data_IF_814357698905
#
_entry.id   IF_814357698905
#
_cell.length_a   1.000
_cell.length_b   1.000
_cell.length_c   1.000
_cell.angle_alpha   90.00
_cell.angle_beta   90.00
_cell.angle_gamma   90.00
#
_symmetry.space_group_name_H-M   'P 1'
#
loop_
_entity.id
_entity.type
_entity.pdbx_description
1 polymer ?
#
# COMPACT_ATOMS: atom_id res chain seq x y z
N UNK A 1 -3.19 4.52 -5.74
CA UNK A 1 -4.26 4.12 -6.23
C UNK A 1 -5.76 4.17 -5.75
N UNK A 2 -6.09 5.35 -4.84
CA UNK A 2 -7.08 5.76 -4.47
C UNK A 2 -8.74 6.54 -6.01
N UNK A 3 -7.40 7.43 -6.51
CA UNK A 3 -7.91 7.54 -7.81
C UNK A 3 -8.54 6.82 -8.63
N UNK A 4 -7.94 5.57 -9.10
CA UNK A 4 -8.54 4.54 -9.81
C UNK A 4 -9.85 3.57 -8.97
N UNK A 5 -9.03 3.17 -8.11
CA UNK A 5 -9.87 2.19 -6.81
C UNK A 5 -10.30 2.13 -5.77
N UNK A 6 -10.18 3.96 -5.57
CA UNK A 6 -10.46 3.97 -4.25
C UNK A 6 -12.32 3.88 -3.52
N UNK A 7 -12.35 3.99 -2.46
CA UNK A 7 -13.55 3.48 -1.51
C UNK A 7 -14.27 4.98 -1.80
N UNK A 8 -14.03 6.23 -2.16
CA UNK A 8 -13.87 7.49 -2.20
C UNK A 8 -15.24 7.29 -3.77
N UNK A 9 -14.61 6.20 -4.68
CA UNK A 9 -15.76 6.51 -6.10
C UNK A 9 -16.80 5.84 -5.85
N UNK A 10 -16.86 5.68 -4.65
CA UNK A 10 -18.38 4.93 -4.60
C UNK A 10 -19.44 5.74 -3.72
N UNK A 11 -20.21 5.89 -5.19
CA UNK A 11 -20.96 7.56 -4.78
C UNK A 11 -22.40 6.76 -3.73
N UNK A 12 -22.73 5.70 -3.40
CA UNK A 12 -23.84 5.33 -2.15
C UNK A 12 -23.18 4.03 -1.96
N UNK A 13 -23.02 4.05 0.07
CA UNK A 13 -22.67 2.81 0.64
C UNK A 13 -23.35 1.50 0.27
N UNK A 14 -24.94 2.06 0.05
CA UNK A 14 -25.89 0.59 -0.48
C UNK A 14 -25.38 -0.16 -1.52
N UNK A 15 -23.97 0.23 -2.42
CA UNK A 15 -23.57 -0.39 -3.30
C UNK A 15 -22.51 -0.85 -3.26
N UNK A 16 -21.60 -0.75 -1.97
CA UNK A 16 -20.61 -1.10 -1.83
C UNK A 16 -20.42 -2.76 -1.98
N UNK A 17 -19.89 -3.27 -2.76
CA UNK A 17 -19.77 -4.70 -3.45
C UNK A 17 -17.93 -5.26 -3.42
N UNK A 18 -17.72 -5.27 -1.97
CA UNK A 18 -16.31 -5.75 -2.29
C UNK A 18 -15.53 -6.91 -3.26
N UNK A 19 -16.62 -8.01 -3.32
CA UNK A 19 -16.78 -9.41 -4.26
C UNK A 19 -16.54 -8.88 -5.67
N UNK A 20 -17.19 -7.54 -6.33
CA UNK A 20 -16.84 -6.75 -7.45
C UNK A 20 -15.95 -6.05 -7.49
N UNK A 21 -15.61 -5.46 -6.48
CA UNK A 21 -14.29 -3.93 -6.44
C UNK A 21 -13.15 -5.27 -7.19
N UNK A 22 -12.61 -3.77 -8.16
CA UNK A 22 -11.16 -4.65 -8.75
C UNK A 22 -10.25 -3.30 -8.60
N UNK A 23 -9.04 -4.07 -8.67
CA UNK A 23 -7.93 -3.18 -8.87
C UNK A 23 -7.20 -2.59 -10.45
N UNK A 24 -7.99 -3.41 -11.19
CA UNK A 24 -8.05 -2.79 -12.18
C UNK A 24 -7.25 -1.23 -13.04
N UNK A 25 -8.21 -0.67 -12.65
CA UNK A 25 -7.95 0.91 -13.35
C UNK A 25 -6.58 1.26 -12.94
N UNK A 26 -5.91 0.56 -11.54
CA UNK A 26 -5.03 1.25 -10.76
C UNK A 26 -3.69 0.13 -11.93
N UNK A 27 -4.22 -0.83 -12.50
CA UNK A 27 -2.83 -1.58 -12.97
C UNK A 27 -2.92 -0.88 -14.87
N UNK A 28 -4.46 0.01 -14.79
CA UNK A 28 -3.97 1.06 -16.20
C UNK A 28 -3.28 2.13 -16.21
N UNK A 29 -3.07 2.43 -14.67
CA UNK A 29 -2.15 3.57 -14.57
C UNK A 29 -1.13 3.60 -14.05
N UNK A 30 -0.27 2.50 -13.49
CA UNK A 30 1.35 1.74 -13.83
C UNK A 30 1.60 1.71 -15.54
N UNK A 31 0.52 0.71 -16.27
CA UNK A 31 1.02 0.47 -17.22
C UNK A 31 0.95 2.05 -18.22
N UNK A 32 0.07 2.93 -17.89
CA UNK A 32 -0.17 4.11 -18.65
C UNK A 32 1.74 4.90 -18.59
N UNK A 33 1.53 4.52 -17.22
CA UNK A 33 3.09 5.51 -16.67
C UNK A 33 4.41 4.91 -17.41
N UNK A 34 4.24 3.52 -17.16
CA UNK A 34 5.55 2.59 -17.75
C UNK A 34 5.76 3.12 -19.35
N UNK A 35 4.58 3.20 -20.52
CA UNK A 35 4.09 3.56 -21.57
C UNK A 35 4.50 5.00 -22.06
N UNK A 36 4.37 5.78 -20.63
CA UNK A 36 4.95 7.18 -20.73
C UNK A 36 7.26 7.15 -20.68
N UNK A 37 7.50 6.17 -20.46
CA UNK A 37 8.93 5.70 -20.31
C UNK A 37 9.00 5.99 -19.28
N UNK A 38 8.28 6.17 -17.80
CA UNK A 38 8.74 5.52 -16.52
C UNK A 38 9.46 4.63 -16.12
N UNK A 39 10.66 4.82 -15.48
CA UNK A 39 11.63 3.67 -15.21
C UNK A 39 11.28 3.68 -13.32
N UNK A 40 11.12 4.50 -12.46
CA UNK A 40 10.75 3.91 -11.05
C UNK A 40 9.37 4.60 -10.90
N UNK A 41 8.21 4.14 -10.34
CA UNK A 41 7.23 3.76 -10.25
C UNK A 41 7.01 4.12 -8.74
N UNK A 42 6.40 5.01 -7.93
CA UNK A 42 5.85 4.85 -6.60
C UNK A 42 4.41 4.92 -6.69
N UNK A 43 3.78 3.64 -6.02
CA UNK A 43 2.37 3.25 -5.61
C UNK A 43 1.81 3.71 -4.58
N UNK A 44 1.20 5.19 -4.02
CA UNK A 44 0.95 5.06 -2.90
C UNK A 44 -0.61 3.89 -2.96
N UNK A 45 -0.68 2.98 -1.70
CA UNK A 45 -1.34 2.02 -1.29
C UNK A 45 -2.68 2.73 0.09
N UNK A 46 -3.26 3.70 -0.09
CA UNK A 46 -4.23 3.99 0.97
C UNK A 46 -5.83 4.27 0.11
N UNK A 47 -6.53 3.94 1.11
CA UNK A 47 -8.23 4.38 0.75
C UNK A 47 -8.74 3.46 -0.05
N UNK A 48 -8.17 2.34 -0.06
CA UNK A 48 -8.75 0.99 -1.26
C UNK A 48 -10.31 0.51 -1.15
N UNK A 49 -11.03 0.45 -1.97
CA UNK A 49 -12.37 -0.15 -2.14
C UNK A 49 -12.43 -1.48 -2.46
N UNK A 50 -10.81 -1.92 -2.73
CA UNK A 50 -11.44 -3.47 -3.33
C UNK A 50 -10.72 -4.50 -2.11
N UNK A 51 -10.97 -5.69 -2.47
CA UNK A 51 -10.37 -7.38 -2.15
C UNK A 51 -10.10 -8.13 -3.02
N UNK A 52 -9.03 -7.88 -4.03
CA UNK A 52 -8.85 -8.78 -5.11
C UNK A 52 -7.65 -9.45 -5.07
N UNK A 53 -6.92 -9.40 -4.66
CA UNK A 53 -5.23 -9.84 -4.42
C UNK A 53 -4.64 -9.01 -5.37
N UNK A 54 -4.85 -8.41 -5.82
CA UNK A 54 -4.04 -7.59 -6.75
C UNK A 54 -4.45 -8.05 -8.23
N UNK A 55 -5.04 -8.89 -8.62
CA UNK A 55 -5.47 -9.79 -9.63
C UNK A 55 -5.83 -8.75 -10.84
N UNK A 56 -6.97 -7.15 -10.28
CA UNK A 56 -7.34 -7.25 -11.43
C UNK A 56 -5.94 -5.67 -12.24
N UNK A 57 -5.10 -5.11 -10.62
CA UNK A 57 -4.02 -4.67 -11.00
C UNK A 57 -3.17 -5.75 -12.36
N UNK A 58 -2.97 -7.19 -12.51
CA UNK A 58 -2.39 -7.97 -12.51
C UNK A 58 -2.74 -8.24 -14.52
N UNK A 59 -4.03 -8.17 -14.54
CA UNK A 59 -4.30 -8.28 -15.45
C UNK A 59 -4.41 -6.84 -17.00
N UNK A 60 -4.68 -5.77 -15.62
CA UNK A 60 -4.61 -4.55 -16.81
C UNK A 60 -2.97 -4.41 -17.35
N UNK A 61 -2.39 -5.06 -16.01
CA UNK A 61 -0.82 -4.69 -16.56
C UNK A 61 -0.32 -5.70 -17.86
N UNK A 62 -0.89 -6.77 -18.20
CA UNK A 62 -0.26 -7.54 -19.14
C UNK A 62 0.33 -7.07 -20.38
N UNK A 63 1.62 -7.47 -21.01
CA UNK A 63 2.19 -8.26 -20.65
C UNK A 63 3.20 -8.00 -19.15
N UNK A 64 3.30 -8.91 -18.56
CA UNK A 64 4.36 -8.73 -16.57
C UNK A 64 5.51 -8.63 -17.14
N UNK A 65 6.20 -9.14 -18.20
CA UNK A 65 7.68 -9.24 -18.13
C UNK A 65 8.19 -7.82 -18.52
N UNK A 66 7.46 -6.76 -19.03
CA UNK A 66 7.59 -5.34 -19.34
C UNK A 66 8.22 -4.84 -18.01
N UNK A 67 7.99 -4.86 -17.09
CA UNK A 67 7.70 -4.63 -15.59
C UNK A 67 9.46 -4.85 -15.05
N UNK A 68 10.00 -5.55 -15.42
CA UNK A 68 11.10 -6.38 -14.52
C UNK A 68 12.43 -5.48 -14.71
N UNK A 69 12.16 -4.58 -16.13
CA UNK A 69 13.60 -3.89 -16.04
C UNK A 69 13.31 -2.27 -15.45
N UNK A 70 12.09 -2.00 -14.32
CA UNK A 70 11.88 -0.60 -13.86
C UNK A 70 11.19 -1.03 -12.27
N UNK A 71 12.25 0.26 -11.35
CA UNK A 71 11.57 -0.23 -10.19
C UNK A 71 9.83 0.12 -9.85
N UNK A 72 9.25 -0.72 -9.42
CA UNK A 72 7.92 -0.27 -8.72
C UNK A 72 7.95 -0.66 -7.03
N UNK A 73 7.73 0.70 -6.66
CA UNK A 73 7.68 1.26 -5.01
C UNK A 73 6.19 1.22 -4.66
N UNK A 74 5.88 0.64 -3.73
CA UNK A 74 5.06 0.25 -3.23
C UNK A 74 5.10 0.30 -1.71
N UNK A 75 4.63 1.71 -1.28
CA UNK A 75 4.17 2.19 0.05
C UNK A 75 3.01 2.15 0.95
N UNK A 76 3.48 1.59 2.00
CA UNK A 76 2.05 0.70 2.43
C UNK A 76 2.48 0.83 4.23
N UNK A 77 1.41 1.08 4.59
CA UNK A 77 1.48 1.92 5.78
C UNK A 77 0.99 0.79 6.95
N UNK A 78 0.84 -0.65 6.61
CA UNK A 78 0.02 -1.78 7.27
C UNK A 78 0.95 -2.86 7.43
N UNK A 79 1.21 -3.61 8.26
CA UNK A 79 1.86 -5.36 8.15
C UNK A 79 0.95 -6.15 7.88
N UNK A 80 0.01 -5.74 7.38
CA UNK A 80 -1.22 -7.01 7.76
C UNK A 80 -0.92 -7.71 6.21
N UNK A 81 -0.74 -9.49 7.03
CA UNK A 81 -0.83 -10.18 5.90
C UNK A 81 -1.55 -10.44 4.48
N UNK A 82 -1.50 -10.99 3.76
CA UNK A 82 -2.29 -11.21 2.43
C UNK A 82 -3.50 -11.70 2.72
N UNK A 83 -3.54 -12.80 3.37
CA UNK A 83 -5.12 -13.68 3.54
C UNK A 83 -6.00 -12.63 4.42
N UNK A 84 -5.12 -12.04 5.35
CA UNK A 84 -5.98 -11.36 6.35
C UNK A 84 -6.53 -10.28 6.19
N UNK A 85 -5.80 -9.61 5.51
CA UNK A 85 -6.35 -8.51 4.92
C UNK A 85 -8.38 -8.28 4.62
N UNK A 86 -9.06 -9.57 4.16
CA UNK A 86 -10.01 -9.92 3.79
C UNK A 86 -10.71 -9.71 5.21
N UNK A 87 -10.63 -10.30 6.55
CA UNK A 87 -11.00 -10.06 7.65
C UNK A 87 -10.82 -9.08 8.49
N UNK A 88 -9.44 -8.18 8.48
CA UNK A 88 -9.52 -6.87 8.86
C UNK A 88 -10.09 -5.78 8.03
N UNK A 89 -9.97 -5.92 6.47
CA UNK A 89 -10.47 -4.47 5.55
C UNK A 89 -11.36 -4.71 5.44
N UNK A 90 -12.19 -5.63 5.03
CA UNK A 90 -13.61 -6.06 4.61
C UNK A 90 -14.81 -5.56 5.06
N UNK A 91 -14.63 -5.53 6.80
CA UNK A 91 -15.98 -4.86 7.41
C UNK A 91 -16.24 -3.31 6.80
N UNK A 92 -14.93 -2.58 6.90
CA UNK A 92 -15.09 -1.17 6.70
C UNK A 92 -15.29 -0.79 4.63
N UNK A 93 -15.35 -2.21 3.96
CA UNK A 93 -15.77 -2.11 2.60
C UNK A 93 -17.48 -2.49 2.62
N UNK A 94 -18.04 -3.32 3.62
CA UNK A 94 -19.44 -3.49 3.39
C UNK A 94 -19.45 -4.78 3.16
N UNK A 95 -18.44 -5.47 3.35
CA UNK A 95 -18.04 -7.16 3.79
C UNK A 95 -19.17 -7.59 4.58
N UNK A 96 -19.73 -8.18 4.64
CA UNK A 96 -20.46 -9.50 5.33
C UNK A 96 -19.38 -10.54 5.96
N UNK A 97 -19.69 -11.23 7.15
CA UNK A 97 -18.75 -12.28 7.46
C UNK A 97 -18.68 -13.62 6.01
N UNK A 98 -20.07 -13.67 5.45
CA UNK A 98 -19.74 -14.66 4.52
C UNK A 98 -19.28 -14.26 3.53
N UNK A 99 -19.35 -12.74 2.98
CA UNK A 99 -18.26 -12.38 1.71
C UNK A 99 -16.82 -12.59 1.77
N UNK A 100 -16.52 -12.12 3.71
CA UNK A 100 -15.34 -12.03 3.89
C UNK A 100 -14.70 -13.71 4.11
N UNK A 101 -15.33 -14.68 4.40
CA UNK A 101 -15.03 -16.07 4.24
C UNK A 101 -14.62 -16.10 2.49
N UNK A 102 -15.71 -15.89 1.86
CA UNK A 102 -15.72 -15.96 0.85
C UNK A 102 -14.18 -15.21 0.31
N UNK A 103 -14.18 -14.20 0.30
CA UNK A 103 -12.90 -13.58 0.02
C UNK A 103 -11.60 -14.30 0.68
N UNK A 104 -10.93 -14.55 1.88
CA UNK A 104 -10.25 -15.08 1.90
C UNK A 104 -10.24 -16.30 1.12
N UNK A 105 -11.01 -17.19 1.24
CA UNK A 105 -10.92 -18.52 0.18
C UNK A 105 -9.95 -18.33 -1.15
N UNK A 106 -10.68 -17.28 -1.47
CA UNK A 106 -10.25 -16.45 -2.86
C UNK A 106 -8.90 -15.88 -3.11
N UNK A 107 -8.15 -15.66 -1.78
CA UNK A 107 -7.23 -14.94 -1.54
C UNK A 107 -6.07 -16.24 -1.67
N UNK A 108 -6.04 -17.48 -0.49
CA UNK A 108 -6.13 -18.83 -0.53
C UNK A 108 -5.71 -19.29 -1.82
N UNK A 109 -6.28 -19.40 -3.05
CA UNK A 109 -6.14 -19.85 -3.89
C UNK A 109 -5.38 -18.96 -4.63
N UNK A 110 -5.43 -17.30 -4.17
CA UNK A 110 -4.35 -16.57 -5.31
C UNK A 110 -3.69 -16.63 -4.61
N UNK A 111 -2.71 -16.90 -3.41
CA UNK A 111 -1.29 -17.07 -2.86
C UNK A 111 -0.86 -18.41 -3.11
N UNK A 112 -1.55 -19.84 -3.57
CA UNK A 112 -1.19 -21.18 -4.31
C UNK A 112 -0.78 -20.64 -5.63
N UNK A 113 -1.57 -19.87 -6.28
CA UNK A 113 -1.61 -19.82 -7.87
C UNK A 113 -0.10 -18.85 -7.99
N UNK A 114 0.14 -17.29 -6.91
CA UNK A 114 1.34 -17.00 -7.22
C UNK A 114 2.57 -17.53 -6.55
N UNK A 115 2.36 -18.92 -5.69
CA UNK A 115 3.10 -19.12 -5.13
C UNK A 115 4.06 -20.38 -6.55
N UNK A 116 3.08 -21.14 -7.13
CA UNK A 116 3.46 -22.30 -8.06
C UNK A 116 3.66 -21.62 -9.26
N UNK A 117 3.48 -20.22 -9.95
CA UNK A 117 3.80 -19.66 -11.12
C UNK A 117 4.92 -18.50 -10.80
N UNK A 118 4.57 -17.92 -9.90
CA UNK A 118 5.66 -16.80 -9.88
C UNK A 118 6.85 -17.05 -8.82
N UNK A 119 6.96 -18.37 -8.22
CA UNK A 119 7.73 -18.14 -7.00
C UNK A 119 7.55 -17.55 -5.82
N UNK A 120 6.45 -16.74 -5.99
CA UNK A 120 6.82 -15.48 -4.72
C UNK A 120 5.85 -15.95 -3.73
N UNK A 121 5.63 -16.02 -2.52
CA UNK A 121 5.07 -16.69 -1.49
C UNK A 121 4.72 -15.63 -0.60
N UNK A 122 2.69 -15.23 -1.54
CA UNK A 122 2.85 -13.62 -1.02
C UNK A 122 2.20 -13.70 0.31
N UNK A 123 1.44 -15.51 0.77
CA UNK A 123 1.42 -15.47 2.26
C UNK A 123 1.68 -15.45 3.32
N UNK A 124 3.45 -15.37 3.37
CA UNK A 124 4.39 -15.37 4.62
C UNK A 124 4.88 -13.75 4.30
N UNK A 125 4.43 -13.10 2.50
CA UNK A 125 5.11 -11.60 2.64
C UNK A 125 4.20 -10.75 3.55
N UNK A 126 5.07 -9.78 4.48
CA UNK A 126 4.85 -8.63 5.20
C UNK A 126 4.07 -7.52 4.54
N UNK A 127 3.32 -6.67 5.13
CA UNK A 127 2.31 -5.72 4.05
C UNK A 127 1.44 -6.14 3.26
N UNK A 128 1.86 -7.58 2.42
CA UNK A 128 0.88 -8.11 1.35
C UNK A 128 -0.46 -8.07 1.06
N UNK A 129 -0.87 -7.73 2.10
CA UNK A 129 -2.51 -7.44 2.53
C UNK A 129 -2.97 -6.16 2.70
N UNK A 130 -1.90 -5.17 1.68
CA UNK A 130 -2.24 -3.38 2.15
C UNK A 130 -3.02 -3.55 0.71
N UNK A 131 -3.88 -2.39 0.37
CA UNK A 131 -4.70 -2.23 -0.25
C UNK A 131 -5.55 -3.36 -1.03
N UNK A 132 -6.35 -4.54 0.26
CA UNK A 132 -6.80 -5.59 -0.42
C UNK A 132 -6.08 -6.91 -0.97
N UNK A 133 -5.00 -6.67 -0.26
CA UNK A 133 -3.65 -7.76 -1.46
C UNK A 133 -3.25 -7.24 -2.67
N UNK A 134 -3.35 -6.09 -2.65
CA UNK A 134 -2.53 -5.26 -4.40
C UNK A 134 -0.78 -5.29 -4.22
N UNK A 135 -0.91 -4.97 -2.36
CA UNK A 135 0.33 -5.29 -2.29
C UNK A 135 1.55 -6.27 -2.96
N UNK A 136 0.59 -7.27 -2.23
CA UNK A 136 0.98 -8.72 -2.59
C UNK A 136 1.14 -8.71 -4.10
N UNK A 137 0.26 -8.66 -4.88
CA UNK A 137 -0.01 -8.66 -6.07
C UNK A 137 1.10 -7.93 -6.89
N UNK A 138 0.85 -6.95 -7.06
CA UNK A 138 2.62 -6.45 -7.59
C UNK A 138 3.94 -6.66 -6.70
N UNK A 139 4.10 -7.81 -5.97
CA UNK A 139 5.41 -8.10 -5.63
C UNK A 139 5.26 -9.73 -6.30
N UNK A 140 4.53 -9.95 -6.96
CA UNK A 140 4.89 -10.84 -7.44
C UNK A 140 5.10 -10.62 -8.89
N UNK A 141 5.47 -9.60 -9.62
CA UNK A 141 5.98 -9.21 -10.44
C UNK A 141 7.55 -8.03 -10.16
N UNK A 142 7.71 -8.16 -8.93
CA UNK A 142 9.24 -7.55 -8.63
C UNK A 142 9.11 -6.24 -8.01
N UNK A 143 7.74 -6.02 -6.94
CA UNK A 143 7.64 -4.99 -6.83
C UNK A 143 8.41 -4.51 -5.31
N UNK A 144 8.59 -3.50 -5.10
CA UNK A 144 9.46 -3.53 -3.88
C UNK A 144 8.44 -3.18 -2.39
N UNK A 145 7.78 -3.81 -1.67
CA UNK A 145 7.17 -2.96 -0.82
C UNK A 145 8.11 -2.70 0.59
N UNK A 146 7.51 -1.30 1.18
CA UNK A 146 8.29 -0.54 1.92
C UNK A 146 7.02 0.33 2.15
N UNK A 147 7.67 0.83 3.39
CA UNK A 147 6.91 1.98 4.20
C UNK A 147 6.90 3.20 3.66
N UNK A 148 5.42 4.17 3.70
CA UNK A 148 5.02 5.02 3.20
C UNK A 148 6.08 6.20 3.37
N UNK A 149 6.27 6.42 5.24
CA UNK A 149 7.30 6.87 5.44
C UNK A 149 8.57 6.80 4.63
N UNK A 150 9.27 5.97 4.80
CA UNK A 150 10.89 5.29 3.98
C UNK A 150 10.92 5.81 2.52
N UNK A 151 9.51 5.83 1.72
CA UNK A 151 9.13 5.81 0.58
C UNK A 151 9.72 7.14 0.09
N UNK A 152 9.18 8.27 1.21
CA UNK A 152 9.17 9.73 0.88
C UNK A 152 10.36 10.34 0.94
N UNK A 153 11.15 9.67 2.67
CA UNK A 153 12.46 10.21 2.84
C UNK A 153 13.01 9.81 2.57
N UNK A 154 13.51 8.89 1.43
CA UNK A 154 14.66 8.51 0.73
C UNK A 154 14.03 9.20 -0.60
N UNK A 155 13.40 9.82 -1.31
CA UNK A 155 13.20 10.68 -2.38
C UNK A 155 13.42 11.77 -2.33
N UNK A 156 13.16 12.46 -0.90
CA UNK A 156 13.36 13.81 -0.86
C UNK A 156 14.73 14.01 -0.14
N UNK A 157 15.20 12.89 0.39
CA UNK A 157 16.69 12.78 0.66
C UNK A 157 16.44 13.55 2.28
N UNK A 158 15.57 12.98 3.44
CA UNK A 158 15.34 13.79 4.20
C UNK A 158 16.22 13.78 5.69
N UNK A 159 16.57 12.58 5.70
CA UNK A 159 18.22 12.32 6.46
C UNK A 159 19.23 13.89 6.07
N UNK A 160 19.81 13.66 4.71
CA UNK A 160 20.83 15.14 5.49
C UNK A 160 20.45 16.19 5.26
N UNK A 161 18.81 16.00 4.51
CA UNK A 161 18.53 17.54 5.28
C UNK A 161 18.30 17.49 6.77
N UNK A 162 18.18 16.80 7.54
CA UNK A 162 18.04 16.75 8.88
C UNK A 162 19.27 16.87 9.65
N UNK A 163 20.54 15.91 9.13
CA UNK A 163 21.64 16.28 9.75
C UNK A 163 21.97 17.75 9.32
N UNK A 164 21.86 18.49 8.36
CA UNK A 164 22.46 20.39 8.33
C UNK A 164 21.41 21.05 9.12
N UNK A 165 20.31 20.31 9.30
CA UNK A 165 19.03 21.36 10.17
C UNK A 165 19.44 21.62 11.49
N UNK A 166 20.08 22.90 12.48
CA UNK A 166 20.13 23.38 13.44
C UNK A 166 18.51 23.35 14.37
N UNK A 167 17.40 23.10 13.79
CA UNK A 167 15.89 22.61 14.58
C UNK A 167 15.35 22.13 13.45
N UNK A 168 14.37 20.81 13.84
CA UNK A 168 13.86 20.30 12.90
C UNK A 168 12.35 20.60 13.84
N UNK A 169 11.15 20.71 12.86
CA UNK A 169 9.83 20.60 13.20
C UNK A 169 9.08 19.74 12.46
N UNK A 170 8.01 19.03 12.91
CA UNK A 170 7.15 18.10 12.50
C UNK A 170 5.99 18.13 13.16
N UNK A 171 5.01 17.66 12.52
CA UNK A 171 3.41 17.53 12.83
C UNK A 171 2.29 16.27 11.86
N UNK A 172 1.56 15.88 12.77
CA UNK A 172 0.80 15.30 11.87
C UNK A 172 -1.18 16.15 12.39
N UNK A 173 -2.20 15.74 11.62
CA UNK A 173 -3.13 16.57 11.98
C UNK A 173 -4.09 15.47 12.74
N UNK A 174 -3.50 14.28 13.10
CA UNK A 174 -4.40 13.51 13.59
C UNK A 174 -3.27 12.18 14.45
N UNK A 175 -2.95 12.49 16.18
CA UNK A 175 -2.38 11.85 16.46
C UNK A 175 -3.62 10.57 16.83
N UNK A 176 -3.05 9.32 16.59
CA UNK A 176 -3.40 7.91 16.85
C UNK A 176 -2.93 7.43 17.53
N UNK A 177 -2.91 5.72 18.17
CA UNK A 177 -2.05 4.74 17.75
C UNK A 177 -1.09 3.99 17.01
N UNK A 178 -1.82 4.44 15.48
CA UNK A 178 -1.49 3.98 14.75
C UNK A 178 0.13 5.07 14.22
N UNK A 179 0.07 5.94 14.57
CA UNK A 179 0.29 7.01 14.18
C UNK A 179 1.60 7.14 14.79
N UNK A 180 1.97 6.98 16.44
CA UNK A 180 3.50 6.85 16.80
C UNK A 180 4.28 5.66 16.88
N UNK A 181 3.95 4.60 16.04
CA UNK A 181 4.15 3.51 16.00
C UNK A 181 4.95 3.06 14.36
N UNK A 182 4.16 4.30 13.21
CA UNK A 182 4.18 3.32 12.26
C UNK A 182 3.78 4.67 10.44
N UNK A 183 3.38 5.75 11.18
CA UNK A 183 3.24 6.83 10.32
C UNK A 183 4.38 7.84 10.24
N UNK A 184 3.75 8.87 9.28
CA UNK A 184 5.17 9.89 9.23
C UNK A 184 5.82 10.57 10.61
N UNK A 185 4.86 10.84 11.48
CA UNK A 185 5.76 11.39 12.45
C UNK A 185 6.22 10.95 14.01
N UNK A 186 5.56 9.46 13.72
CA UNK A 186 6.28 8.63 14.94
C UNK A 186 7.85 7.92 14.04
N UNK A 187 7.65 8.19 13.17
CA UNK A 187 8.91 7.50 12.32
C UNK A 187 9.70 8.31 11.83
N UNK A 188 9.61 9.29 11.72
CA UNK A 188 10.35 10.71 11.64
C UNK A 188 10.87 11.08 12.64
N UNK A 189 9.75 11.13 13.95
CA UNK A 189 10.74 11.85 15.14
C UNK A 189 11.56 10.70 15.67
N UNK A 190 11.59 9.52 14.76
CA UNK A 190 12.54 8.36 15.66
C UNK A 190 14.31 8.66 14.69
N UNK A 191 13.57 8.60 13.37
CA UNK A 191 15.34 9.21 12.70
C UNK A 191 15.45 10.62 12.80
N UNK A 192 14.48 11.48 13.23
CA UNK A 192 15.24 13.02 13.82
C UNK A 192 15.77 13.06 14.83
N UNK A 193 15.27 12.20 15.85
CA UNK A 193 16.59 11.53 16.71
C UNK A 193 17.64 11.45 17.41
N UNK A 194 17.79 10.07 15.65
CA UNK A 194 18.89 9.27 16.06
C UNK A 194 20.09 10.27 15.37
N UNK A 195 19.75 11.28 14.88
CA UNK A 195 20.40 12.62 13.80
C UNK A 195 20.52 14.01 14.60
N UNK A 196 19.38 14.65 15.43
CA UNK A 196 19.92 15.59 15.83
C UNK A 196 19.71 15.84 17.17
N UNK A 197 20.63 16.57 18.06
CA UNK A 197 19.94 16.73 19.49
C UNK A 197 19.42 17.80 20.12
N UNK A 198 18.56 18.24 18.94
CA UNK A 198 17.21 18.85 19.66
C UNK A 198 16.05 18.90 18.64
N UNK A 199 15.21 18.95 18.94
CA UNK A 199 13.65 18.50 18.39
C UNK A 199 12.77 18.55 18.97
N UNK A 200 11.61 19.65 18.08
CA UNK A 200 10.60 19.67 18.58
C UNK A 200 9.40 19.30 17.69
N UNK A 201 7.95 18.37 18.83
CA UNK A 201 7.21 17.84 18.08
C UNK A 201 5.87 18.82 18.31
N UNK A 202 5.26 19.06 17.05
CA UNK A 202 3.96 19.44 17.35
C UNK A 202 3.01 18.82 16.65
N UNK A 203 1.97 18.39 17.55
CA UNK A 203 0.82 18.16 17.27
C UNK A 203 -0.99 18.65 17.39
N UNK A 204 -1.51 18.73 16.83
CA UNK A 204 -2.75 19.25 16.14
C UNK A 204 -4.15 18.19 16.77
N UNK A 205 -5.20 18.53 16.55
CA UNK A 205 -6.04 17.52 16.73
C UNK A 205 -7.42 18.77 16.56
N UNK A 206 -7.81 18.41 15.11
CA UNK A 206 -9.22 18.89 14.90
C UNK A 206 -10.71 18.22 15.54
#
# INVERSE_FOLDING_TARGET
MAQASGLHLIQEKSFTNPIDASTFGTGELIRTALERGAEDILVGLGGSASIDGGLGALQAMRPLKRYSSIAINVACDVQTGFIECAGIFGPQKGATDTQIRFLENRLRRLAQVFREERHIDVASLPMAGAAGGLAGGLATVGANLQSGFEAVSERVNLVDQIENADLVITGEGEVNESSFRRKSCGRGAQVIKAHVNSFTYYCWKY
#
